data_IF_443778139800
#
_entry.id   IF_443778139800
#
_cell.length_a   1.000
_cell.length_b   1.000
_cell.length_c   1.000
_cell.angle_alpha   90.00
_cell.angle_beta   90.00
_cell.angle_gamma   90.00
#
_symmetry.space_group_name_H-M   'P 1'
#
loop_
_entity.id
_entity.type
_entity.pdbx_description
1 polymer ?
#
# COMPACT_ATOMS: atom_id res chain seq x y z
N UNK A 1 1.90 1.92 -7.75
CA UNK A 1 2.10 1.90 -7.00
C UNK A 1 0.89 2.73 -5.93
N UNK A 2 0.61 2.22 -4.76
CA UNK A 2 -0.62 2.58 -4.08
C UNK A 2 0.00 3.20 -2.80
N UNK A 3 -0.46 4.71 -2.73
CA UNK A 3 -0.21 5.60 -1.54
C UNK A 3 -0.94 5.92 -0.36
N UNK A 4 -0.48 5.91 1.28
CA UNK A 4 -1.02 6.26 2.01
C UNK A 4 -0.76 6.79 3.02
N UNK A 5 -1.71 7.74 3.45
CA UNK A 5 -1.41 8.62 4.41
C UNK A 5 -1.66 8.36 6.00
N UNK A 6 -1.03 8.60 6.87
CA UNK A 6 -1.29 8.52 8.65
C UNK A 6 -1.88 9.58 8.66
N UNK A 7 -2.43 10.05 9.98
CA UNK A 7 -2.69 10.67 10.77
C UNK A 7 -1.68 12.07 10.83
N UNK A 8 0.16 11.66 10.82
CA UNK A 8 0.67 12.87 10.83
C UNK A 8 1.46 13.24 9.44
N UNK A 9 0.12 12.98 8.62
CA UNK A 9 0.55 13.51 7.49
C UNK A 9 1.74 12.31 7.01
N UNK A 10 2.56 11.73 7.20
CA UNK A 10 3.33 10.91 6.43
C UNK A 10 2.87 9.63 5.43
N UNK A 11 3.63 9.40 4.24
CA UNK A 11 3.09 9.23 3.39
C UNK A 11 4.00 7.76 2.96
N UNK A 12 3.20 6.97 3.07
CA UNK A 12 3.75 5.64 2.42
C UNK A 12 3.37 4.59 1.15
N UNK A 13 4.56 4.26 -0.15
CA UNK A 13 3.70 4.01 -0.91
C UNK A 13 4.08 2.14 -0.79
N UNK A 14 2.73 1.49 -1.47
CA UNK A 14 3.08 0.06 -1.21
C UNK A 14 2.62 -0.51 -2.52
N UNK A 15 3.24 -1.50 -3.25
CA UNK A 15 3.07 -2.19 -4.56
C UNK A 15 1.72 -3.25 -4.43
N UNK A 16 1.14 -3.63 -5.55
CA UNK A 16 -0.17 -4.69 -5.53
C UNK A 16 0.73 -6.13 -5.15
N UNK A 17 1.76 -6.24 -4.81
CA UNK A 17 2.00 -7.86 -4.76
C UNK A 17 2.52 -7.75 -2.73
N UNK A 18 2.53 -6.36 -2.37
CA UNK A 18 2.56 -6.05 -0.98
C UNK A 18 1.44 -5.93 -0.25
N UNK A 19 0.30 -5.23 -1.07
CA UNK A 19 -1.24 -5.20 -0.73
C UNK A 19 -1.61 -6.90 -1.10
N UNK A 20 -1.51 -7.44 -1.84
CA UNK A 20 -2.01 -8.74 -2.19
C UNK A 20 -1.73 -9.91 -0.94
N UNK A 21 -0.36 -9.97 -0.58
CA UNK A 21 0.12 -10.79 0.61
C UNK A 21 -0.28 -10.08 2.01
N UNK A 22 -0.78 -8.86 2.41
CA UNK A 22 -1.22 -8.11 3.23
C UNK A 22 -2.83 -9.12 3.14
N UNK A 23 -3.27 -8.84 2.17
CA UNK A 23 -5.06 -9.32 1.83
C UNK A 23 -5.23 -11.27 2.31
N UNK A 24 -3.90 -11.63 1.72
CA UNK A 24 -3.64 -12.79 1.87
C UNK A 24 -3.53 -13.32 3.60
N UNK A 25 -3.20 -12.99 4.40
CA UNK A 25 -2.99 -12.75 5.84
C UNK A 25 -4.22 -12.56 6.40
N UNK A 26 -5.46 -11.69 5.92
CA UNK A 26 -6.42 -11.77 6.70
C UNK A 26 -7.34 -13.07 6.02
N UNK A 27 -7.04 -13.66 4.75
CA UNK A 27 -7.66 -14.78 3.96
C UNK A 27 -7.43 -16.08 4.98
N UNK A 28 -6.07 -16.10 5.20
CA UNK A 28 -5.50 -17.30 5.59
C UNK A 28 -5.87 -17.44 7.25
N UNK A 29 -6.22 -16.13 7.79
CA UNK A 29 -6.55 -16.24 9.29
C UNK A 29 -8.16 -16.58 8.96
N UNK A 30 -8.84 -16.14 8.66
CA UNK A 30 -10.55 -16.43 8.29
C UNK A 30 -10.17 -18.12 7.96
N UNK A 31 -9.25 -18.76 6.88
CA UNK A 31 -9.48 -19.99 6.82
C UNK A 31 -9.39 -20.99 7.74
N UNK A 32 -7.84 -20.71 8.45
CA UNK A 32 -7.29 -21.34 9.88
C UNK A 32 -8.52 -21.19 10.59
N UNK A 33 -9.20 -20.36 11.00
CA UNK A 33 -10.14 -20.22 12.04
C UNK A 33 -11.25 -21.14 11.84
N UNK A 34 -11.79 -20.99 10.64
CA UNK A 34 -13.19 -22.34 10.19
C UNK A 34 -12.55 -23.44 10.12
N UNK A 35 -11.14 -23.97 9.57
CA UNK A 35 -10.91 -25.62 9.67
C UNK A 35 -10.09 -25.86 11.11
N UNK A 36 -9.92 -25.18 11.90
CA UNK A 36 -8.89 -25.31 13.11
C UNK A 36 -9.87 -26.41 14.19
N UNK A 37 -11.35 -26.37 14.48
CA UNK A 37 -12.03 -26.74 15.05
C UNK A 37 -12.07 -28.20 14.37
N UNK A 38 -12.32 -28.34 13.39
CA UNK A 38 -12.80 -29.72 12.26
C UNK A 38 -11.52 -30.84 13.18
N UNK A 39 -10.20 -29.81 12.58
CA UNK A 39 -8.43 -30.65 12.51
C UNK A 39 -8.65 -31.18 14.08
N UNK A 40 -8.71 -29.93 14.91
CA UNK A 40 -9.08 -30.75 16.62
C UNK A 40 -9.78 -31.90 17.03
N UNK A 41 -10.61 -31.50 16.41
CA UNK A 41 -11.62 -32.38 17.04
C UNK A 41 -11.67 -33.93 16.42
N UNK A 42 -10.98 -33.85 14.83
CA UNK A 42 -10.68 -35.44 14.21
C UNK A 42 -9.68 -35.97 15.15
N UNK A 43 -8.41 -35.16 15.32
CA UNK A 43 -7.38 -35.59 16.09
C UNK A 43 -7.88 -35.95 17.92
N UNK A 44 -8.75 -35.22 18.34
CA UNK A 44 -9.55 -36.06 19.67
C UNK A 44 -10.10 -37.43 19.57
N UNK A 45 -10.70 -37.17 18.54
CA UNK A 45 -11.57 -38.70 18.02
C UNK A 45 -10.63 -39.67 17.87
N UNK A 46 -9.65 -39.38 17.07
CA UNK A 46 -8.77 -40.12 16.53
C UNK A 46 -7.88 -40.80 18.10
N UNK A 47 -7.57 -40.06 19.00
CA UNK A 47 -6.79 -40.20 20.30
C UNK A 47 -7.70 -41.20 20.86
N UNK A 48 -8.95 -40.84 21.49
CA UNK A 48 -10.01 -41.32 22.01
C UNK A 48 -10.57 -42.73 21.92
N UNK A 49 -10.44 -43.31 19.77
CA UNK A 49 -10.63 -44.21 19.59
C UNK A 49 -9.17 -45.09 19.61
N UNK A 50 -8.35 -44.34 19.68
CA UNK A 50 -6.78 -45.55 19.90
C UNK A 50 -6.96 -46.23 21.21
N UNK A 51 -6.86 -45.29 22.01
CA UNK A 51 -7.35 -45.35 23.78
C UNK A 51 -8.32 -46.37 24.14
N UNK A 52 -9.24 -46.44 23.62
CA UNK A 52 -10.16 -47.70 23.73
C UNK A 52 -10.13 -49.23 23.14
N UNK A 53 -9.39 -49.09 21.92
CA UNK A 53 -8.90 -49.94 21.60
C UNK A 53 -7.98 -50.56 21.90
N UNK A 54 -7.00 -50.06 22.44
CA UNK A 54 -5.85 -50.15 23.57
C UNK A 54 -6.27 -51.18 24.78
N UNK A 55 -7.53 -50.23 25.73
CA UNK A 55 -8.09 -50.29 26.60
C UNK A 55 -8.67 -51.72 26.55
N UNK A 56 -9.54 -52.74 25.07
CA UNK A 56 -10.04 -53.25 24.82
C UNK A 56 -8.99 -54.49 24.77
N UNK A 57 -7.80 -54.72 24.05
CA UNK A 57 -6.65 -55.24 23.79
C UNK A 57 -6.12 -55.80 25.09
N UNK A 58 -6.17 -54.52 25.57
CA UNK A 58 -5.66 -55.07 27.48
C UNK A 58 -6.38 -56.12 28.20
N UNK A 59 -7.59 -55.77 28.01
CA UNK A 59 -9.01 -56.72 28.55
C UNK A 59 -8.72 -58.15 28.26
N UNK A 60 -9.10 -58.13 26.74
CA UNK A 60 -8.40 -59.28 26.06
C UNK A 60 -7.46 -60.32 26.57
N UNK A 61 -6.52 -60.15 26.41
CA UNK A 61 -4.91 -60.58 26.70
C UNK A 61 -5.14 -60.91 28.32
N UNK A 62 -6.10 -60.11 29.17
CA UNK A 62 -6.43 -60.49 30.69
C UNK A 62 -7.24 -61.36 30.67
N UNK A 63 -8.11 -61.18 29.78
CA UNK A 63 -9.30 -62.46 29.70
C UNK A 63 -9.03 -63.97 28.95
N UNK A 64 -7.97 -63.77 28.36
CA UNK A 64 -7.57 -65.15 28.27
C UNK A 64 -6.67 -65.76 29.05
N UNK A 65 -6.08 -64.80 29.95
CA UNK A 65 -5.33 -65.84 31.36
C UNK A 65 -6.41 -66.06 32.14
N UNK A 66 -7.47 -65.80 32.47
CA UNK A 66 -8.20 -65.99 33.41
C UNK A 66 -9.67 -67.16 33.63
N UNK A 67 -9.08 -67.74 32.44
CA UNK A 67 -9.97 -69.12 31.90
C UNK A 67 -11.32 -68.21 31.97
N UNK A 68 -11.95 -67.02 31.26
CA UNK A 68 -13.26 -66.80 31.29
C UNK A 68 -14.10 -67.30 29.93
N UNK A 69 -15.83 -67.71 30.16
CA UNK A 69 -16.31 -68.25 29.14
C UNK A 69 -15.75 -67.96 27.75
N UNK A 70 -16.27 -69.27 26.76
CA UNK A 70 -16.27 -68.54 25.41
C UNK A 70 -17.20 -67.45 24.76
N UNK A 71 -18.13 -67.36 25.38
CA UNK A 71 -19.06 -66.21 25.23
C UNK A 71 -18.82 -64.85 25.46
N UNK A 72 -17.98 -64.63 26.86
CA UNK A 72 -17.61 -63.29 27.14
C UNK A 72 -16.38 -63.01 25.78
N UNK A 73 -15.21 -64.10 25.89
CA UNK A 73 -14.19 -63.47 24.80
C UNK A 73 -15.02 -63.08 23.32
N UNK A 74 -16.05 -63.97 22.80
CA UNK A 74 -16.52 -63.27 21.77
C UNK A 74 -17.07 -62.41 21.57
N UNK A 75 -17.79 -62.03 22.84
CA UNK A 75 -18.31 -60.56 23.30
C UNK A 75 -16.89 -59.20 23.01
N UNK A 76 -15.63 -59.44 23.97
CA UNK A 76 -14.56 -58.83 23.53
C UNK A 76 -13.82 -58.53 22.09
N UNK A 77 -14.09 -60.08 21.28
CA UNK A 77 -13.62 -59.94 19.94
C UNK A 77 -14.56 -59.28 19.09
N UNK A 78 -15.89 -58.76 19.59
CA UNK A 78 -16.60 -58.13 18.35
C UNK A 78 -16.46 -56.86 18.92
N UNK A 79 -16.21 -56.46 19.93
CA UNK A 79 -16.20 -54.99 20.73
C UNK A 79 -14.55 -54.47 19.74
N UNK A 80 -13.43 -55.39 20.29
CA UNK A 80 -12.33 -54.89 19.40
C UNK A 80 -12.74 -54.80 17.81
N UNK A 81 -13.35 -55.32 17.35
CA UNK A 81 -13.56 -55.33 15.65
C UNK A 81 -14.26 -54.05 15.29
N UNK A 82 -15.29 -53.78 16.52
CA UNK A 82 -15.69 -52.40 16.29
C UNK A 82 -14.89 -51.23 16.73
N UNK A 83 -14.17 -51.19 17.68
CA UNK A 83 -13.46 -50.13 18.08
C UNK A 83 -12.22 -50.23 16.97
N UNK A 84 -11.92 -51.23 16.08
CA UNK A 84 -10.63 -51.25 15.32
C UNK A 84 -11.58 -50.63 13.96
N UNK A 85 -12.32 -50.89 13.49
CA UNK A 85 -13.53 -49.67 12.46
C UNK A 85 -13.29 -48.52 12.83
N UNK A 86 -14.00 -48.22 14.24
CA UNK A 86 -14.24 -46.89 14.70
C UNK A 86 -12.85 -45.93 14.62
N UNK A 87 -11.39 -46.66 15.09
CA UNK A 87 -10.02 -46.04 14.79
C UNK A 87 -9.51 -45.98 13.73
N UNK A 88 -10.18 -46.88 12.52
CA UNK A 88 -10.08 -46.68 10.56
C UNK A 88 -10.46 -45.50 10.63
N UNK A 89 -11.83 -45.47 11.09
CA UNK A 89 -13.03 -44.16 10.38
C UNK A 89 -12.17 -42.77 11.01
N UNK A 90 -11.95 -42.65 12.57
CA UNK A 90 -11.46 -41.52 13.02
C UNK A 90 -10.26 -41.12 12.24
N UNK A 91 -9.02 -42.15 11.84
CA UNK A 91 -7.89 -41.95 11.44
C UNK A 91 -8.26 -41.53 9.53
N UNK A 92 -8.75 -41.85 8.84
CA UNK A 92 -9.43 -41.05 7.84
C UNK A 92 -10.32 -39.75 7.99
N UNK A 93 -10.56 -39.68 8.98
CA UNK A 93 -11.32 -38.15 9.21
C UNK A 93 -10.55 -37.39 10.05
N UNK A 94 -9.65 -38.18 10.35
CA UNK A 94 -8.08 -36.78 10.88
C UNK A 94 -7.17 -36.89 9.75
N UNK A 95 -6.87 -37.57 8.44
CA UNK A 95 -6.16 -37.66 7.55
C UNK A 95 -7.30 -36.32 6.63
N UNK A 96 -7.79 -36.04 6.17
CA UNK A 96 -8.80 -35.54 5.77
C UNK A 96 -9.09 -34.44 5.82
N UNK A 97 -8.86 -34.07 7.70
CA UNK A 97 -9.16 -32.45 8.16
C UNK A 97 -7.61 -32.13 8.23
N UNK A 98 -6.80 -33.23 8.20
CA UNK A 98 -5.11 -32.46 8.53
C UNK A 98 -5.20 -31.91 6.81
N UNK A 99 -5.49 -33.02 6.01
CA UNK A 99 -5.15 -32.32 4.52
C UNK A 99 -5.61 -30.99 4.00
N UNK A 100 -6.90 -30.22 4.93
CA UNK A 100 -7.32 -29.24 4.61
C UNK A 100 -6.51 -28.22 5.52
N UNK A 101 -6.20 -28.54 6.59
CA UNK A 101 -5.54 -27.22 7.48
C UNK A 101 -4.03 -27.33 7.69
N UNK A 102 -3.24 -28.30 7.55
CA UNK A 102 -2.17 -28.05 7.65
C UNK A 102 -1.21 -27.31 6.14
N UNK A 103 -1.74 -27.64 5.20
CA UNK A 103 -1.51 -26.43 4.11
C UNK A 103 -1.50 -25.09 4.40
N UNK A 104 -2.09 -24.67 5.09
CA UNK A 104 -2.70 -23.29 5.33
C UNK A 104 -1.99 -22.47 6.57
N UNK A 105 -1.84 -23.58 7.55
CA UNK A 105 -1.02 -23.29 8.56
C UNK A 105 0.45 -23.08 7.98
N UNK A 106 0.47 -23.73 7.05
CA UNK A 106 2.22 -23.66 6.43
C UNK A 106 2.68 -22.70 5.67
N UNK A 107 1.66 -22.54 4.84
CA UNK A 107 1.40 -21.21 4.09
C UNK A 107 1.28 -19.78 4.93
N UNK A 108 0.58 -20.00 6.06
CA UNK A 108 0.95 -18.81 6.99
C UNK A 108 1.89 -18.47 7.72
N UNK A 109 2.59 -19.54 8.51
CA UNK A 109 3.76 -19.66 8.79
C UNK A 109 4.83 -19.26 8.11
N UNK A 110 5.30 -19.34 6.46
CA UNK A 110 6.24 -18.99 5.67
C UNK A 110 5.67 -17.53 5.12
N UNK A 111 4.30 -16.96 5.48
CA UNK A 111 4.50 -14.98 5.20
C UNK A 111 5.65 -14.45 6.64
N UNK A 112 6.46 -13.90 5.09
CA UNK A 112 7.70 -13.15 5.60
C UNK A 112 6.66 -11.69 7.13
N UNK A 113 7.35 -11.47 7.76
CA UNK A 113 7.06 -10.26 9.31
C UNK A 113 7.01 -8.92 8.70
N UNK A 114 7.40 -8.79 7.29
CA UNK A 114 7.15 -7.28 7.02
C UNK A 114 5.73 -6.95 6.47
N UNK A 115 5.04 -8.25 5.86
CA UNK A 115 3.65 -7.78 5.86
C UNK A 115 2.53 -7.82 6.80
N UNK A 116 3.37 -8.84 7.76
CA UNK A 116 2.06 -8.07 9.11
C UNK A 116 2.63 -6.67 9.99
N UNK A 117 3.78 -6.33 9.74
CA UNK A 117 4.33 -5.08 10.11
C UNK A 117 3.55 -4.07 8.78
N UNK A 118 3.32 -4.21 7.79
CA UNK A 118 2.56 -3.33 6.57
C UNK A 118 1.18 -3.32 7.24
N UNK A 119 0.59 -4.79 7.85
CA UNK A 119 -1.19 -4.71 7.50
C UNK A 119 -1.27 -3.76 9.22
N UNK A 120 -0.42 -3.79 10.18
CA UNK A 120 -0.87 -3.12 11.25
C UNK A 120 -0.45 -1.37 10.75
N UNK A 121 0.62 -1.30 10.18
CA UNK A 121 0.75 0.20 10.13
C UNK A 121 -0.81 1.07 9.09
N UNK A 122 -1.46 -0.38 8.64
CA UNK A 122 -2.76 0.07 7.39
C UNK A 122 -3.93 0.41 8.33
N UNK A 123 -3.84 -0.27 9.83
CA UNK A 123 -5.20 -0.02 9.99
C UNK A 123 -5.12 1.90 10.75
N UNK A 124 -4.28 2.44 10.62
CA UNK A 124 -3.90 3.83 11.03
C UNK A 124 -3.70 4.73 9.91
N UNK A 125 -3.89 4.50 8.82
CA UNK A 125 -3.52 4.79 7.40
C UNK A 125 -4.90 5.15 6.42
N UNK A 126 -5.34 5.98 5.64
CA UNK A 126 -5.96 6.21 4.80
C UNK A 126 -5.16 5.86 3.35
N UNK A 127 -5.69 5.57 2.35
CA UNK A 127 -5.83 5.36 0.67
C UNK A 127 -5.86 7.04 0.64
N UNK A 128 -4.51 7.82 -0.78
CA UNK A 128 -4.97 8.56 -0.85
C UNK A 128 -5.54 8.21 -2.27
N UNK A 129 -5.76 9.84 -2.61
CA UNK A 129 -6.99 9.69 -3.89
C UNK A 129 -5.76 10.39 -4.92
N UNK A 130 -6.26 10.32 -6.10
CA UNK A 130 -5.16 10.18 -7.65
C UNK A 130 -4.17 11.86 -7.02
N UNK A 131 -4.99 12.68 -6.78
CA UNK A 131 -4.91 13.95 -6.70
C UNK A 131 -4.34 14.48 -5.38
N UNK A 132 -4.14 13.60 -4.57
CA UNK A 132 -3.42 13.60 -3.50
C UNK A 132 -1.66 13.30 -3.74
N UNK A 133 -2.17 12.17 -4.32
CA UNK A 133 -0.46 11.62 -5.10
C UNK A 133 -0.34 12.43 -5.73
N UNK A 134 -0.72 13.43 -6.93
CA UNK A 134 0.14 13.86 -7.79
C UNK A 134 0.57 15.43 -6.54
N UNK A 135 -0.25 15.80 -5.88
CA UNK A 135 0.14 16.72 -5.44
C UNK A 135 1.53 16.65 -4.14
N UNK A 136 1.51 15.08 -3.91
CA UNK A 136 2.36 14.53 -3.38
C UNK A 136 3.84 14.65 -4.09
N UNK A 137 3.99 14.02 -5.34
CA UNK A 137 4.97 13.92 -6.24
C UNK A 137 5.23 15.03 -6.82
N UNK A 138 4.53 15.87 -7.11
CA UNK A 138 4.11 16.97 -8.23
C UNK A 138 4.10 18.37 -7.12
N UNK A 139 4.18 19.24 -5.97
CA UNK A 139 3.78 19.48 -5.51
C UNK A 139 3.54 20.84 -6.40
N UNK A 140 2.19 21.87 -6.05
CA UNK A 140 1.84 22.34 -6.70
C UNK A 140 2.35 23.86 -6.54
N UNK A 141 3.13 24.04 -7.88
CA UNK A 141 3.92 25.49 -7.50
C UNK A 141 2.69 26.42 -6.59
N UNK A 142 3.37 26.89 -5.74
CA UNK A 142 3.04 28.07 -4.67
C UNK A 142 2.78 29.53 -5.05
N UNK A 143 1.90 30.19 -4.75
CA UNK A 143 1.23 31.44 -5.39
C UNK A 143 2.46 32.20 -5.13
N UNK A 144 3.42 32.38 -3.80
CA UNK A 144 4.62 32.93 -3.68
C UNK A 144 5.50 32.33 -4.27
N UNK A 145 5.98 31.13 -5.23
CA UNK A 145 6.93 30.83 -6.33
C UNK A 145 6.17 31.69 -7.77
N UNK A 146 4.71 31.89 -7.76
CA UNK A 146 4.19 32.26 -9.24
C UNK A 146 4.77 34.06 -9.04
N UNK A 147 4.66 34.26 -8.27
CA UNK A 147 5.10 35.54 -7.82
C UNK A 147 6.76 35.93 -8.33
N UNK A 148 7.23 35.52 -7.44
CA UNK A 148 8.84 35.37 -7.79
C UNK A 148 9.13 34.72 -9.16
N UNK A 149 8.60 34.26 -9.64
CA UNK A 149 8.93 34.00 -11.25
C UNK A 149 8.34 35.14 -11.82
N UNK A 150 7.69 35.77 -11.34
CA UNK A 150 6.57 36.89 -12.54
C UNK A 150 7.65 38.34 -12.48
N UNK A 151 8.14 38.52 -10.89
CA UNK A 151 9.28 39.28 -10.72
C UNK A 151 10.39 39.02 -11.40
N UNK A 152 11.13 37.96 -11.30
CA UNK A 152 12.08 37.29 -12.49
C UNK A 152 12.36 37.45 -14.14
N UNK A 153 10.73 37.66 -14.34
CA UNK A 153 10.23 37.99 -15.93
C UNK A 153 10.51 39.42 -15.94
N UNK A 154 9.63 40.13 -14.83
CA UNK A 154 9.65 41.30 -15.19
C UNK A 154 11.22 42.50 -14.88
N UNK A 155 11.74 41.34 -13.91
CA UNK A 155 13.56 42.30 -13.81
C UNK A 155 14.23 42.12 -14.94
N UNK A 156 13.71 40.53 -16.24
CA UNK A 156 14.67 40.93 -17.18
C UNK A 156 13.94 41.46 -18.21
N UNK A 157 12.47 41.81 -18.73
CA UNK A 157 12.15 42.41 -19.35
C UNK A 157 12.14 44.42 -19.59
N UNK A 158 12.37 44.40 -18.26
CA UNK A 158 13.39 45.83 -17.85
C UNK A 158 14.70 45.87 -18.13
N UNK A 159 15.25 44.93 -18.13
CA UNK A 159 16.77 44.81 -18.24
C UNK A 159 17.28 45.37 -19.37
N UNK A 160 16.45 44.25 -20.32
CA UNK A 160 16.02 44.39 -21.80
C UNK A 160 15.98 45.56 -22.65
N UNK A 161 14.46 46.27 -21.74
CA UNK A 161 14.30 47.97 -22.10
C UNK A 161 15.10 48.95 -21.65
N UNK A 162 16.20 48.22 -20.80
CA UNK A 162 16.88 49.52 -20.23
C UNK A 162 18.20 49.62 -21.32
N UNK A 163 19.07 48.21 -21.62
CA UNK A 163 19.83 48.04 -23.14
C UNK A 163 19.75 48.99 -24.08
N UNK A 164 17.84 48.63 -24.68
CA UNK A 164 17.96 49.73 -25.70
C UNK A 164 17.61 50.86 -25.71
N UNK A 165 16.85 51.45 -24.54
CA UNK A 165 16.80 52.41 -24.43
C UNK A 165 18.31 53.34 -23.94
N UNK A 166 19.03 52.94 -23.50
CA UNK A 166 20.44 53.51 -23.30
C UNK A 166 21.61 54.16 -24.33
N UNK A 167 21.18 52.95 -25.03
CA UNK A 167 21.85 52.76 -26.95
C UNK A 167 21.02 53.84 -27.48
N UNK A 168 19.69 54.09 -27.42
CA UNK A 168 19.08 55.36 -28.20
C UNK A 168 19.20 56.43 -27.57
N UNK A 169 19.45 56.53 -26.22
CA UNK A 169 19.46 57.61 -25.56
C UNK A 169 20.82 58.65 -26.12
N UNK A 170 21.92 57.30 -25.47
CA UNK A 170 23.77 58.17 -25.92
C UNK A 170 23.40 58.70 -27.67
N UNK A 171 22.60 57.71 -28.96
CA UNK A 171 22.52 58.46 -29.94
C UNK A 171 21.67 59.92 -30.05
N UNK A 172 20.65 60.12 -28.93
CA UNK A 172 20.41 61.20 -29.34
C UNK A 172 20.98 62.13 -28.56
N UNK A 173 21.75 62.35 -27.31
CA UNK A 173 22.49 63.24 -26.81
C UNK A 173 23.94 63.41 -27.70
N UNK A 174 24.55 62.29 -28.06
CA UNK A 174 25.32 62.51 -29.47
C UNK A 174 25.22 63.43 -30.50
N UNK A 175 23.72 63.70 -31.11
CA UNK A 175 23.10 64.25 -32.07
C UNK A 175 23.01 63.24 -33.52
N UNK A 176 23.15 61.37 -33.47
CA UNK A 176 23.25 61.05 -34.02
C UNK A 176 22.28 59.99 -34.40
N UNK A 177 21.26 60.05 -33.69
CA UNK A 177 19.85 59.58 -33.47
C UNK A 177 19.35 59.98 -34.95
N UNK A 178 18.57 58.29 -35.38
CA UNK A 178 17.63 58.60 -36.36
C UNK A 178 16.33 59.20 -35.91
N UNK A 179 15.27 59.55 -36.80
CA UNK A 179 13.94 60.03 -36.72
C UNK A 179 13.19 58.59 -36.01
N UNK A 180 13.36 57.78 -36.47
CA UNK A 180 13.24 56.00 -36.08
C UNK A 180 13.49 56.08 -34.99
N UNK A 181 14.78 56.17 -34.38
CA UNK A 181 15.66 55.91 -32.96
C UNK A 181 14.40 56.93 -32.49
N UNK A 182 14.72 57.87 -32.36
CA UNK A 182 13.89 58.93 -31.73
C UNK A 182 12.30 58.21 -31.31
N UNK A 183 11.92 58.00 -32.49
CA UNK A 183 10.60 57.14 -32.32
C UNK A 183 10.39 55.86 -31.27
N UNK A 184 11.36 54.98 -31.85
CA UNK A 184 11.61 53.86 -31.08
C UNK A 184 12.13 54.56 -29.41
N UNK A 185 12.27 54.85 -28.98
CA UNK A 185 13.13 55.63 -27.66
C UNK A 185 11.65 56.21 -27.37
N UNK A 186 10.71 56.72 -27.43
CA UNK A 186 9.66 57.01 -26.81
C UNK A 186 8.85 56.25 -26.32
N UNK A 187 8.58 54.76 -27.58
CA UNK A 187 7.84 53.49 -27.36
C UNK A 187 8.36 53.20 -26.42
N UNK A 188 9.84 52.55 -26.54
CA UNK A 188 10.40 51.68 -25.48
C UNK A 188 10.68 52.77 -24.18
N UNK A 189 10.56 53.85 -23.36
CA UNK A 189 10.40 54.38 -22.20
C UNK A 189 8.98 54.12 -21.85
N UNK A 190 8.15 54.43 -22.67
CA UNK A 190 6.52 53.69 -22.10
C UNK A 190 6.50 52.80 -21.67
N UNK A 191 7.29 51.60 -22.93
CA UNK A 191 6.86 50.39 -22.22
C UNK A 191 8.01 49.62 -20.85
N UNK A 192 8.84 50.52 -20.72
CA UNK A 192 9.33 49.97 -18.92
C UNK A 192 9.04 50.72 -18.14
N UNK A 193 8.28 51.82 -18.49
CA UNK A 193 7.02 52.26 -17.31
C UNK A 193 5.91 51.47 -17.15
N UNK A 194 5.00 51.11 -17.94
CA UNK A 194 4.54 50.14 -18.52
C UNK A 194 4.54 48.36 -17.54
N UNK A 195 5.78 48.22 -18.29
CA UNK A 195 6.33 46.95 -17.12
C UNK A 195 6.65 47.26 -15.84
N UNK A 196 6.84 48.39 -15.73
CA UNK A 196 7.51 48.82 -14.19
C UNK A 196 6.01 49.02 -13.17
N UNK A 197 4.82 49.41 -13.87
CA UNK A 197 3.57 48.84 -13.20
C UNK A 197 2.96 47.63 -13.40
N UNK A 198 3.41 46.49 -13.88
CA UNK A 198 3.16 45.24 -13.54
C UNK A 198 3.20 44.88 -12.10
N UNK A 199 1.72 45.01 -11.36
CA UNK A 199 1.84 44.00 -10.11
C UNK A 199 1.92 42.44 -10.35
N UNK A 200 3.24 41.91 -9.89
CA UNK A 200 3.32 40.41 -10.36
C UNK A 200 2.58 39.74 -8.87
N UNK A 201 1.61 40.13 -8.15
CA UNK A 201 0.88 39.40 -7.14
C UNK A 201 -0.16 38.74 -7.85
N UNK A 202 -0.57 39.28 -8.93
CA UNK A 202 -1.53 38.82 -9.82
C UNK A 202 -1.20 37.46 -10.68
N UNK A 203 -0.12 36.86 -10.24
CA UNK A 203 0.71 35.53 -10.60
C UNK A 203 -0.35 34.57 -11.01
N UNK A 204 -0.61 33.38 -11.13
CA UNK A 204 -0.04 33.58 -12.88
C UNK A 204 -0.54 34.23 -14.00
N UNK A 205 -1.79 34.81 -13.53
CA UNK A 205 -2.65 35.64 -14.64
C UNK A 205 -2.39 37.55 -14.86
N UNK A 206 -1.10 37.33 -15.17
CA UNK A 206 -0.53 38.63 -15.37
C UNK A 206 -0.71 38.92 -16.98
N UNK A 207 -1.27 40.02 -17.34
CA UNK A 207 -1.42 40.80 -18.73
C UNK A 207 0.32 41.68 -18.64
N UNK A 208 0.95 40.79 -19.87
CA UNK A 208 2.03 41.49 -19.61
C UNK A 208 2.00 42.74 -20.96
N UNK A 209 2.82 43.60 -20.86
CA UNK A 209 2.37 44.11 -21.84
C UNK A 209 3.79 43.82 -23.48
N UNK A 210 3.61 44.34 -24.45
CA UNK A 210 4.29 43.88 -25.71
C UNK A 210 5.06 45.24 -25.94
N UNK A 211 6.28 43.98 -26.02
CA UNK A 211 7.09 45.02 -26.46
C UNK A 211 6.89 45.81 -27.54
N UNK A 212 7.65 47.11 -27.56
CA UNK A 212 7.54 47.88 -29.03
C UNK A 212 8.58 47.35 -30.41
N UNK A 213 8.19 47.50 -31.52
CA UNK A 213 8.75 47.30 -32.83
C UNK A 213 9.82 48.27 -32.78
#
# INVERSE_FOLDING_TARGET
MNYYRNKNNEVWGYDDGQLSSVGRITELESLISAKEPAFINAEVQLQQAASTLNELTVQLKKAARDTLSESELNVLRQQIDAATARHHDALAAFHHARSEYQPLKEEYAAIPLVFFNIREKLKDMRKMTEKEVEAHINPPVSKEQYVERAEAKKRTLLAEAREKIDIWQDAVELDMATAEEKTALLAWKKYRVLLYRVDCSTAPDIAWPEPPK
#
